data_IF_306929545710
#
_entry.id   IF_306929545710
#
_cell.length_a   1.000
_cell.length_b   1.000
_cell.length_c   1.000
_cell.angle_alpha   90.00
_cell.angle_beta   90.00
_cell.angle_gamma   90.00
#
_symmetry.space_group_name_H-M   'P 1'
#
loop_
_entity.id
_entity.type
_entity.pdbx_description
1 polymer ?
#
# COMPACT_ATOMS: atom_id res chain seq x y z
N UNK A 1 -20.75 -12.53 -8.38
CA UNK A 1 -19.39 -10.89 -8.03
C UNK A 1 -19.32 -10.93 -8.93
N UNK A 2 -18.90 -9.45 -9.29
CA UNK A 2 -18.31 -8.87 -10.41
C UNK A 2 -16.36 -9.21 -10.14
N UNK A 3 -15.66 -9.41 -9.07
CA UNK A 3 -14.50 -9.30 -9.22
C UNK A 3 -14.09 -11.01 -9.18
N UNK A 4 -15.25 -11.53 -9.16
CA UNK A 4 -15.23 -13.57 -9.68
C UNK A 4 -15.28 -13.71 -11.42
N UNK A 5 -15.13 -12.87 -11.64
CA UNK A 5 -15.30 -12.58 -13.00
C UNK A 5 -14.01 -12.29 -13.73
N UNK A 6 -13.49 -11.08 -13.29
CA UNK A 6 -12.28 -10.88 -13.04
C UNK A 6 -11.05 -11.79 -12.47
N UNK A 7 -11.35 -12.02 -11.88
CA UNK A 7 -10.58 -12.86 -11.47
C UNK A 7 -10.84 -14.54 -11.10
N UNK A 8 -10.32 -15.63 -11.64
CA UNK A 8 -10.27 -16.62 -11.41
C UNK A 8 -10.47 -17.45 -10.24
N UNK A 9 -9.09 -16.70 -9.78
CA UNK A 9 -9.01 -17.58 -8.34
C UNK A 9 -8.44 -16.42 -7.34
N UNK A 10 -7.89 -16.67 -6.24
CA UNK A 10 -7.43 -15.83 -5.36
C UNK A 10 -5.78 -15.35 -6.02
N UNK A 11 -4.90 -16.40 -6.23
CA UNK A 11 -3.79 -16.62 -6.57
C UNK A 11 -3.50 -15.70 -8.03
N UNK A 12 -4.73 -15.92 -8.67
CA UNK A 12 -4.82 -14.83 -10.06
C UNK A 12 -4.68 -13.24 -9.52
N UNK A 13 -5.61 -13.21 -8.77
CA UNK A 13 -5.92 -11.93 -8.03
C UNK A 13 -4.37 -11.30 -7.39
N UNK A 14 -3.68 -12.43 -6.41
CA UNK A 14 -2.17 -11.98 -5.84
C UNK A 14 -1.42 -12.10 -7.01
N UNK A 15 -1.33 -12.53 -7.59
CA UNK A 15 -0.10 -12.25 -8.37
C UNK A 15 -0.34 -10.86 -9.62
N UNK A 16 -1.60 -10.76 -9.80
CA UNK A 16 -2.18 -9.26 -11.05
C UNK A 16 -1.99 -8.27 -9.98
N UNK A 17 -2.30 -8.50 -8.61
CA UNK A 17 -2.00 -7.64 -7.59
C UNK A 17 -0.28 -7.02 -7.52
N UNK A 18 0.30 -8.11 -6.93
CA UNK A 18 1.59 -7.91 -6.98
C UNK A 18 2.35 -7.24 -7.84
N UNK A 19 2.43 -7.75 -9.46
CA UNK A 19 2.59 -7.55 -10.52
C UNK A 19 2.53 -5.78 -11.02
N UNK A 20 1.28 -5.08 -10.41
CA UNK A 20 0.80 -4.15 -10.97
C UNK A 20 2.01 -3.01 -10.14
N UNK A 21 2.53 -2.17 -11.93
CA UNK A 21 3.08 -0.70 -11.19
C UNK A 21 2.27 0.47 -9.96
N UNK A 22 1.14 0.05 -10.19
CA UNK A 22 0.25 0.85 -9.81
C UNK A 22 -0.83 0.21 -9.00
N UNK A 23 -1.37 0.00 -7.67
CA UNK A 23 -2.38 -1.33 -7.14
C UNK A 23 -3.43 -0.14 -7.16
N UNK A 24 -3.47 1.30 -7.33
CA UNK A 24 -4.82 2.29 -7.23
C UNK A 24 -5.46 2.21 -8.97
N UNK A 25 -4.31 1.35 -10.13
CA UNK A 25 -5.25 1.13 -11.14
C UNK A 25 -6.23 0.14 -11.01
N UNK A 26 -5.62 -0.97 -10.03
CA UNK A 26 -6.46 -2.15 -9.96
C UNK A 26 -7.44 -1.60 -9.58
N UNK A 27 -7.65 -1.12 -8.55
CA UNK A 27 -8.84 -0.43 -7.52
C UNK A 27 -9.77 -0.12 -8.49
N UNK A 28 -9.20 1.22 -9.22
CA UNK A 28 -9.81 1.83 -10.28
C UNK A 28 -10.65 1.22 -11.27
N UNK A 29 -10.27 0.10 -12.09
CA UNK A 29 -10.84 -1.07 -13.07
C UNK A 29 -11.65 -1.78 -12.25
N UNK A 30 -11.86 -2.01 -11.15
CA UNK A 30 -12.85 -3.03 -10.35
C UNK A 30 -13.93 -1.91 -9.97
N UNK A 31 -13.52 -0.49 -10.26
CA UNK A 31 -14.70 0.28 -9.95
C UNK A 31 -15.57 0.77 -11.47
N UNK A 32 -14.69 0.68 -12.21
CA UNK A 32 -15.19 0.45 -13.52
C UNK A 32 -16.01 -0.70 -13.90
N UNK A 33 -15.79 -1.46 -13.75
CA UNK A 33 -16.41 -2.81 -13.64
C UNK A 33 -17.36 -2.67 -12.91
N UNK A 34 -17.84 -1.88 -11.88
CA UNK A 34 -18.66 -1.67 -11.12
C UNK A 34 -19.08 -2.14 -9.94
N UNK A 35 -17.54 -2.75 -9.09
CA UNK A 35 -17.37 -3.03 -7.34
C UNK A 35 -17.67 -1.55 -6.77
N UNK A 36 -18.32 -1.17 -6.15
CA UNK A 36 -18.27 -0.03 -5.05
C UNK A 36 -17.88 -0.09 -4.03
N UNK A 37 -16.35 -0.12 -3.73
CA UNK A 37 -15.77 -0.16 -2.13
C UNK A 37 -16.48 0.56 -0.81
N UNK A 38 -17.01 1.75 -1.24
CA UNK A 38 -17.49 2.80 -0.52
C UNK A 38 -18.99 1.76 0.61
N UNK A 39 -19.49 1.00 -0.79
CA UNK A 39 -20.55 -0.23 0.10
C UNK A 39 -19.97 -1.00 0.54
N UNK A 40 -19.04 -1.43 0.05
CA UNK A 40 -18.40 -2.88 0.75
C UNK A 40 -17.60 -2.71 2.02
N UNK A 41 -17.47 -1.24 2.51
CA UNK A 41 -16.42 -1.22 3.49
C UNK A 41 -17.93 -0.71 4.46
N UNK A 42 -19.03 -0.64 4.27
CA UNK A 42 -20.33 -0.12 4.89
C UNK A 42 -20.65 -1.63 5.70
N UNK A 43 -20.23 -3.07 4.53
CA UNK A 43 -20.57 -4.37 5.51
C UNK A 43 -19.51 -4.92 6.28
N UNK A 44 -18.01 -4.07 6.37
CA UNK A 44 -17.26 -4.25 7.18
C UNK A 44 -17.40 -3.27 8.07
N UNK A 45 -17.29 -3.33 9.19
CA UNK A 45 -16.93 -2.53 10.57
C UNK A 45 -15.35 -2.28 10.70
N UNK A 46 -14.28 -2.71 9.82
CA UNK A 46 -12.90 -2.44 9.78
C UNK A 46 -12.67 -1.49 8.54
N UNK A 47 -11.11 -0.77 9.21
CA UNK A 47 -11.11 -0.04 8.24
C UNK A 47 -9.43 -0.82 7.62
N UNK A 48 -10.25 -1.37 6.07
CA UNK A 48 -9.84 -1.91 5.67
C UNK A 48 -9.01 -1.80 4.04
N UNK A 49 -7.99 -2.00 4.07
CA UNK A 49 -7.51 -1.88 2.49
C UNK A 49 -8.27 -2.32 1.47
N UNK A 50 -8.57 -1.87 0.03
CA UNK A 50 -8.99 -2.28 -0.69
C UNK A 50 -8.12 -3.52 -1.75
N UNK A 51 -7.31 -3.94 -1.23
CA UNK A 51 -6.82 -5.32 -1.27
C UNK A 51 -7.37 -6.27 -0.43
N UNK A 52 -7.32 -6.09 0.76
CA UNK A 52 -8.18 -6.87 2.13
C UNK A 52 -9.42 -6.79 1.90
N UNK A 53 -10.63 -5.67 1.02
CA UNK A 53 -11.80 -5.86 1.18
C UNK A 53 -12.19 -6.63 -0.30
N UNK A 54 -11.15 -7.07 -1.13
CA UNK A 54 -11.13 -7.82 -2.38
C UNK A 54 -10.81 -9.38 -1.77
N UNK A 55 -9.75 -9.52 -0.63
CA UNK A 55 -9.91 -10.56 -0.26
C UNK A 55 -10.56 -11.19 0.24
N UNK A 56 -11.51 -10.93 1.24
CA UNK A 56 -12.31 -10.92 2.27
C UNK A 56 -13.41 -10.92 1.46
N UNK A 57 -14.31 -10.24 -0.01
CA UNK A 57 -15.52 -10.58 0.02
C UNK A 57 -15.53 -11.32 -1.56
N UNK A 58 -14.47 -11.45 -2.10
CA UNK A 58 -14.37 -11.81 -3.27
C UNK A 58 -13.85 -13.64 -2.73
N UNK A 59 -13.12 -13.73 -1.96
CA UNK A 59 -12.55 -15.38 -2.00
C UNK A 59 -12.29 -15.59 0.01
N UNK A 60 -13.68 -14.83 0.65
CA UNK A 60 -13.76 -15.52 1.72
C UNK A 60 -12.43 -15.41 3.16
N UNK A 61 -11.44 -14.39 2.94
CA UNK A 61 -9.67 -14.64 3.27
C UNK A 61 -10.71 -13.56 4.60
N UNK A 62 -9.61 -14.04 5.90
CA UNK A 62 -9.58 -13.33 7.05
C UNK A 62 -8.99 -11.54 6.41
N UNK A 63 -9.70 -10.23 6.76
CA UNK A 63 -9.41 -9.48 6.52
C UNK A 63 -8.36 -8.89 7.40
N UNK A 64 -7.43 -8.21 7.24
CA UNK A 64 -6.39 -7.43 7.86
C UNK A 64 -6.97 -6.29 7.65
N UNK A 65 -6.80 -5.11 9.25
CA UNK A 65 -6.92 -3.80 8.88
C UNK A 65 -5.43 -3.39 8.37
N UNK A 66 -5.49 -1.81 7.87
CA UNK A 66 -3.95 -1.14 7.41
C UNK A 66 -3.35 -1.10 8.33
N UNK A 67 -3.45 -0.73 9.62
CA UNK A 67 -2.54 -1.16 11.07
C UNK A 67 -2.34 -2.14 11.20
N UNK A 68 -3.21 -3.22 11.04
CA UNK A 68 -2.33 -4.61 11.27
C UNK A 68 -1.20 -4.73 10.41
N UNK A 69 -1.55 -4.56 8.72
CA UNK A 69 -0.69 -5.00 7.50
C UNK A 69 0.62 -4.17 7.84
N UNK A 70 0.20 -2.30 8.06
CA UNK A 70 1.77 -1.91 8.79
C UNK A 70 2.71 -2.06 9.80
N UNK A 71 1.95 -2.81 11.25
CA UNK A 71 2.44 -3.62 12.39
C UNK A 71 2.82 -4.64 11.99
N UNK A 72 2.91 -5.64 10.74
CA UNK A 72 3.00 -7.06 10.15
C UNK A 72 5.02 -6.48 9.56
N UNK A 73 4.71 -5.20 8.77
CA UNK A 73 6.05 -4.67 8.40
C UNK A 73 6.78 -4.20 9.16
N UNK A 74 6.27 -3.34 10.26
CA UNK A 74 7.44 -3.74 11.30
C UNK A 74 7.68 -4.24 11.87
N UNK A 75 7.04 -5.23 12.65
CA UNK A 75 8.06 -6.60 13.31
C UNK A 75 8.59 -7.67 12.03
N UNK A 76 8.85 -7.60 10.98
CA UNK A 76 10.19 -7.78 10.31
C UNK A 76 11.14 -6.88 10.22
N UNK A 77 10.83 -6.20 10.98
CA UNK A 77 12.32 -4.98 10.65
C UNK A 77 12.80 -4.98 9.42
N UNK A 78 11.60 -4.88 8.56
CA UNK A 78 11.89 -4.28 7.38
C UNK A 78 13.20 -2.71 7.05
N UNK A 79 12.73 -2.34 7.84
CA UNK A 79 13.64 -0.40 8.14
C UNK A 79 14.76 -0.63 8.35
N UNK A 80 15.44 -1.47 8.80
CA UNK A 80 16.45 -1.80 9.86
C UNK A 80 17.50 -2.02 9.08
N UNK A 81 17.51 -1.55 7.65
CA UNK A 81 18.02 -1.59 6.69
C UNK A 81 18.50 -0.13 6.12
N UNK A 82 17.35 0.55 6.88
CA UNK A 82 17.48 2.27 6.01
C UNK A 82 18.09 2.83 7.82
N UNK A 83 18.68 4.38 7.68
CA UNK A 83 18.98 4.88 8.78
C UNK A 83 18.85 6.53 8.85
N UNK A 84 18.89 7.35 9.51
CA UNK A 84 18.39 9.03 9.21
C UNK A 84 17.00 9.67 8.71
N UNK A 85 17.32 10.04 7.38
CA UNK A 85 15.87 10.69 7.01
C UNK A 85 16.02 9.33 6.03
N UNK A 86 16.17 8.79 5.78
CA UNK A 86 15.30 7.76 4.52
C UNK A 86 14.67 6.64 5.60
N UNK A 87 15.28 6.41 6.49
CA UNK A 87 14.19 5.64 7.72
C UNK A 87 13.29 6.44 7.94
N UNK A 88 12.91 7.69 8.55
CA UNK A 88 11.82 8.65 9.20
C UNK A 88 10.88 8.09 7.65
N UNK A 89 11.17 8.49 6.51
CA UNK A 89 10.70 9.05 5.72
C UNK A 89 10.03 7.61 4.90
N UNK A 90 10.51 6.58 5.56
CA UNK A 90 9.74 5.12 5.25
C UNK A 90 8.80 4.82 6.33
N UNK A 91 9.41 5.28 7.49
CA UNK A 91 8.31 4.94 8.73
C UNK A 91 6.84 5.93 8.87
N UNK A 92 7.31 6.88 8.27
CA UNK A 92 6.44 7.95 8.34
C UNK A 92 5.36 7.76 6.71
N UNK A 93 5.83 7.10 5.95
CA UNK A 93 5.19 6.58 4.79
C UNK A 93 4.02 5.84 5.42
N UNK A 94 4.99 4.58 6.12
CA UNK A 94 3.95 3.57 6.84
C UNK A 94 2.80 4.48 7.85
N UNK A 95 3.36 5.11 8.23
CA UNK A 95 1.94 5.88 8.89
C UNK A 95 1.15 6.79 8.49
N UNK A 96 1.30 7.43 7.16
CA UNK A 96 0.48 8.09 6.40
C UNK A 96 -0.41 6.63 5.62
N UNK A 97 0.07 5.22 5.23
CA UNK A 97 -0.82 4.51 4.70
C UNK A 97 -1.82 3.70 5.55
N UNK A 98 -1.26 3.86 7.40
CA UNK A 98 -2.29 3.50 8.14
C UNK A 98 -3.58 4.51 8.25
N UNK A 99 -3.56 5.61 8.17
CA UNK A 99 -4.72 6.94 8.31
C UNK A 99 -5.20 7.25 7.02
N UNK A 100 -4.61 6.98 5.60
CA UNK A 100 -4.87 7.70 4.52
C UNK A 100 -4.92 6.97 3.25
N UNK A 101 -4.22 5.25 3.36
CA UNK A 101 -4.58 4.60 2.63
C UNK A 101 -3.30 4.31 1.73
N UNK A 102 -3.02 3.79 0.60
CA UNK A 102 -2.47 3.11 -0.69
C UNK A 102 -1.58 4.64 -1.64
N UNK A 103 -2.75 5.12 -1.79
CA UNK A 103 -3.27 6.09 -2.95
C UNK A 103 -1.54 7.22 -2.87
N UNK A 104 -1.37 7.68 -1.12
CA UNK A 104 -0.26 8.05 -0.84
C UNK A 104 1.27 7.84 -0.80
N UNK A 105 1.31 6.48 -1.06
CA UNK A 105 2.46 5.73 -0.31
C UNK A 105 3.41 5.31 -2.49
N UNK A 106 2.58 5.68 -3.36
CA UNK A 106 2.83 5.51 -4.99
C UNK A 106 3.37 7.17 -4.97
N UNK A 107 2.46 8.11 -4.81
CA UNK A 107 2.79 9.54 -5.02
C UNK A 107 4.37 10.30 -4.61
N UNK A 108 5.29 10.30 -5.57
CA UNK A 108 6.48 11.39 -4.99
C UNK A 108 5.92 12.92 -4.53
N UNK A 109 4.58 12.91 -4.67
CA UNK A 109 3.82 14.51 -4.32
C UNK A 109 4.18 14.35 -2.72
N UNK A 110 3.73 13.12 -2.46
CA UNK A 110 3.64 13.17 -0.99
C UNK A 110 5.49 13.43 -0.20
N UNK A 111 6.02 13.79 -0.54
CA UNK A 111 7.10 14.23 -0.25
C UNK A 111 7.36 15.79 0.03
N UNK A 112 6.14 16.45 -0.59
CA UNK A 112 6.18 17.63 -0.41
C UNK A 112 5.11 17.90 0.83
N UNK A 113 4.44 17.23 1.76
CA UNK A 113 3.28 17.21 2.03
C UNK A 113 3.74 17.17 3.62
N UNK A 114 3.13 17.30 4.80
CA UNK A 114 3.32 17.06 5.88
C UNK A 114 3.75 15.26 6.42
N UNK A 115 4.28 15.23 6.92
CA UNK A 115 5.96 15.78 7.65
C UNK A 115 6.74 15.56 6.61
N UNK A 116 6.94 15.16 5.72
CA UNK A 116 7.96 14.97 4.98
C UNK A 116 8.46 16.56 4.50
N UNK A 117 7.65 17.77 4.22
CA UNK A 117 8.34 18.59 3.98
C UNK A 117 8.98 19.28 5.12
N UNK A 118 9.33 18.85 5.73
CA UNK A 118 10.11 19.20 7.26
C UNK A 118 10.98 18.16 7.02
N UNK A 119 11.21 17.15 6.87
CA UNK A 119 12.47 16.51 6.88
C UNK A 119 13.29 16.64 5.57
N UNK A 120 13.05 17.53 4.74
CA UNK A 120 13.92 18.23 3.62
C UNK A 120 13.11 18.56 2.45
N UNK A 121 14.04 19.30 1.32
CA UNK A 121 13.53 18.95 -0.01
C UNK A 121 12.99 17.57 -0.61
N UNK A 122 11.81 17.47 -1.14
CA UNK A 122 12.10 16.34 -2.45
C UNK A 122 13.45 15.66 -3.17
N UNK A 123 13.90 16.49 -3.39
CA UNK A 123 15.60 16.01 -3.89
C UNK A 123 16.58 15.91 -2.86
N UNK A 124 16.40 16.16 -1.72
CA UNK A 124 17.41 15.90 -0.50
C UNK A 124 16.83 14.44 0.28
N UNK A 125 15.45 14.35 0.04
CA UNK A 125 15.35 13.24 0.44
C UNK A 125 15.17 11.71 -0.30
N UNK A 126 15.37 12.26 -1.63
CA UNK A 126 15.42 11.25 -2.63
C UNK A 126 17.26 11.11 -2.67
N UNK A 127 17.78 11.73 -2.08
CA UNK A 127 19.31 12.10 -2.18
C UNK A 127 20.14 10.69 -1.48
N UNK A 128 19.17 10.48 0.04
CA UNK A 128 19.07 10.11 1.13
C UNK A 128 19.06 8.47 1.05
N UNK A 129 18.45 8.20 0.17
CA UNK A 129 18.33 6.63 -0.30
C UNK A 129 19.43 6.37 -1.91
N UNK A 130 20.25 7.30 -1.89
CA UNK A 130 21.14 7.21 -3.06
C UNK A 130 20.49 7.63 -4.45
N UNK A 131 19.65 7.80 -4.36
CA UNK A 131 18.86 8.59 -5.78
C UNK A 131 17.72 8.21 -5.90
N UNK A 132 16.99 8.12 -7.42
CA UNK A 132 15.43 8.20 -7.72
C UNK A 132 15.12 6.67 -7.86
N UNK A 133 16.31 5.71 -8.05
CA UNK A 133 15.84 4.11 -8.64
C UNK A 133 15.90 3.92 -7.35
N UNK A 134 16.31 4.00 -6.31
CA UNK A 134 16.57 3.43 -5.16
C UNK A 134 15.60 3.60 -4.19
N UNK A 135 14.77 5.24 -4.13
CA UNK A 135 13.54 5.48 -3.64
C UNK A 135 12.43 4.78 -4.10
N UNK A 136 12.31 4.74 -5.09
CA UNK A 136 11.40 3.73 -6.05
C UNK A 136 11.32 2.65 -5.58
N UNK A 137 12.41 1.81 -5.88
CA UNK A 137 13.18 0.50 -5.09
C UNK A 137 12.04 0.54 -3.62
N UNK A 138 12.93 1.13 -2.94
CA UNK A 138 12.14 1.06 -1.60
C UNK A 138 10.83 1.16 -1.37
N UNK A 139 9.81 2.04 -2.18
CA UNK A 139 8.80 2.18 -2.04
C UNK A 139 7.95 0.96 -2.33
N UNK A 140 8.63 0.64 -3.98
CA UNK A 140 8.04 -0.76 -4.14
C UNK A 140 8.26 -2.11 -3.31
N UNK A 141 9.57 -1.89 -2.56
CA UNK A 141 9.93 -2.96 -1.57
C UNK A 141 8.95 -2.98 -0.34
N UNK A 142 8.49 -1.88 0.22
CA UNK A 142 7.15 -1.39 1.48
C UNK A 142 6.09 -2.19 0.67
N UNK A 143 5.74 -1.57 -0.56
CA UNK A 143 4.11 -2.74 -0.38
C UNK A 143 4.31 -3.45 -1.14
N UNK A 144 5.12 -4.40 -1.42
CA UNK A 144 5.73 -5.73 -1.41
C UNK A 144 5.58 -6.59 -0.26
N UNK A 145 6.24 -5.66 1.02
CA UNK A 145 6.00 -6.09 2.32
C UNK A 145 4.58 -6.05 3.28
N UNK A 146 4.49 -5.28 2.86
CA UNK A 146 2.60 -4.78 3.05
C UNK A 146 1.56 -5.93 2.89
N UNK A 147 1.93 -6.24 1.42
CA UNK A 147 0.84 -7.91 0.89
C UNK A 147 1.58 -8.60 0.80
N UNK A 148 2.69 -8.89 1.47
CA UNK A 148 3.47 -10.15 1.51
C UNK A 148 3.11 -11.13 1.60
N UNK A 149 2.02 -10.98 3.34
CA UNK A 149 1.02 -12.00 3.90
C UNK A 149 0.06 -11.68 4.22
N UNK A 150 -1.03 -12.90 3.70
CA UNK A 150 -2.22 -12.93 4.18
C UNK A 150 -2.31 -14.26 5.28
#
# INVERSE_FOLDING_TARGET
KKINEKYSSLDEFLRKWKDSEKKQAIVKQLEEAGVVFEELKKDVDKDLDPFDLICHVAFEQPALTRHERANNVKKRNYFGKYSGIAKEVLESLLEKYEDEGLENLESMNILKLDPFNSMGTPMEIIQEFGGKDQYLKAIHEIEDELYKAG
#
